data_IF_692663419718
#
_entry.id   IF_692663419718
#
_cell.length_a   1.000
_cell.length_b   1.000
_cell.length_c   1.000
_cell.angle_alpha   90.00
_cell.angle_beta   90.00
_cell.angle_gamma   90.00
#
_symmetry.space_group_name_H-M   'P 1'
#
loop_
_entity.id
_entity.type
_entity.pdbx_description
1 polymer ?
#
# COMPACT_ATOMS: atom_id res chain seq x y z
N UNK A 1 11.31 -49.92 -12.77
CA UNK A 1 10.46 -51.12 -11.84
C UNK A 1 11.57 -51.60 -10.93
N UNK A 2 11.28 -51.62 -10.12
CA UNK A 2 11.08 -52.45 -8.76
C UNK A 2 10.41 -51.57 -7.35
N UNK A 3 9.05 -52.47 -7.10
CA UNK A 3 8.61 -51.80 -6.00
C UNK A 3 8.85 -52.96 -5.05
N UNK A 4 8.74 -51.58 -3.87
CA UNK A 4 9.22 -52.51 -2.48
C UNK A 4 7.57 -52.26 -1.82
N UNK A 5 6.73 -52.86 -2.07
CA UNK A 5 5.77 -53.04 -0.78
C UNK A 5 5.80 -53.50 0.81
N UNK A 6 5.20 -52.72 1.58
CA UNK A 6 5.37 -53.00 3.09
C UNK A 6 3.74 -52.51 3.09
N UNK A 7 3.17 -53.69 3.16
CA UNK A 7 1.75 -53.69 3.95
C UNK A 7 1.79 -53.58 5.25
N UNK A 8 1.31 -53.07 6.09
CA UNK A 8 1.29 -53.43 7.46
C UNK A 8 -0.84 -52.66 7.73
N UNK A 9 -2.01 -53.25 7.72
CA UNK A 9 -3.01 -52.84 7.77
C UNK A 9 -3.27 -53.14 9.20
N UNK A 10 -3.62 -52.24 10.07
CA UNK A 10 -4.73 -52.70 10.55
C UNK A 10 -5.50 -51.22 11.19
N UNK A 11 -6.85 -50.79 11.28
CA UNK A 11 -7.49 -49.77 11.94
C UNK A 11 -8.41 -48.85 11.02
N UNK A 12 -9.57 -49.06 10.30
CA UNK A 12 -10.46 -48.12 10.04
C UNK A 12 -10.51 -47.11 10.51
N UNK A 13 -9.89 -45.54 9.97
CA UNK A 13 -10.70 -44.51 9.61
C UNK A 13 -10.25 -43.89 8.78
N UNK A 14 -11.14 -43.44 7.58
CA UNK A 14 -10.30 -42.65 6.61
C UNK A 14 -11.78 -41.62 6.28
N UNK A 15 -10.77 -40.77 7.13
CA UNK A 15 -11.13 -39.14 6.74
C UNK A 15 -10.26 -38.98 5.67
N UNK A 16 -11.05 -38.05 4.04
CA UNK A 16 -10.32 -36.87 3.74
C UNK A 16 -9.78 -36.27 4.09
N UNK A 17 -8.48 -36.27 4.76
CA UNK A 17 -7.19 -35.11 4.50
C UNK A 17 -6.64 -35.30 3.74
N UNK A 18 -6.70 -34.36 2.42
CA UNK A 18 -5.46 -34.05 1.62
C UNK A 18 -6.11 -32.77 0.73
N UNK A 19 -6.68 -31.92 1.15
CA UNK A 19 -5.77 -30.37 1.01
C UNK A 19 -4.60 -30.97 0.21
N UNK A 20 -4.41 -31.17 -0.95
CA UNK A 20 -3.27 -30.88 -1.43
C UNK A 20 -3.26 -29.20 -1.57
N UNK A 21 -2.34 -29.03 -0.68
CA UNK A 21 -2.06 -27.27 -0.98
C UNK A 21 -0.70 -27.30 -2.07
N UNK A 22 -0.94 -27.01 -3.06
CA UNK A 22 -0.25 -27.30 -3.98
C UNK A 22 0.58 -25.76 -3.66
N UNK A 23 2.09 -26.33 -3.13
CA UNK A 23 2.82 -25.65 -2.79
C UNK A 23 3.79 -24.84 -4.32
N UNK A 24 3.05 -24.22 -4.80
CA UNK A 24 3.81 -23.29 -6.13
C UNK A 24 5.20 -22.78 -5.30
N UNK A 25 6.21 -23.63 -5.79
CA UNK A 25 7.39 -23.61 -6.03
C UNK A 25 7.83 -22.22 -7.25
N UNK A 26 7.38 -20.71 -6.79
CA UNK A 26 7.82 -20.12 -7.50
C UNK A 26 9.37 -19.86 -8.40
N UNK A 27 9.44 -20.19 -9.26
CA UNK A 27 11.06 -20.34 -10.03
C UNK A 27 11.13 -18.30 -10.05
N UNK A 28 12.57 -18.79 -9.41
CA UNK A 28 13.37 -17.37 -9.82
C UNK A 28 12.94 -16.49 -10.50
N UNK A 29 12.53 -15.65 -10.63
CA UNK A 29 12.23 -14.25 -12.10
C UNK A 29 13.13 -13.39 -12.43
N UNK A 30 14.33 -13.57 -13.48
CA UNK A 30 15.50 -12.84 -13.80
C UNK A 30 14.77 -11.58 -13.99
N UNK A 31 14.11 -12.11 -14.82
CA UNK A 31 13.24 -10.30 -15.36
C UNK A 31 12.73 -9.46 -14.40
N UNK A 32 11.96 -9.95 -13.57
CA UNK A 32 11.26 -9.60 -11.94
C UNK A 32 13.00 -9.04 -11.37
N UNK A 33 13.57 -9.52 -11.19
CA UNK A 33 15.02 -9.29 -10.47
C UNK A 33 15.24 -7.87 -10.60
N UNK A 34 15.69 -8.18 -12.45
CA UNK A 34 16.84 -6.68 -12.84
C UNK A 34 15.54 -5.36 -12.79
N UNK A 35 14.15 -5.59 -12.90
CA UNK A 35 13.22 -4.15 -13.06
C UNK A 35 13.01 -4.07 -11.26
N UNK A 36 13.10 -4.90 -10.46
CA UNK A 36 13.23 -4.08 -8.83
C UNK A 36 14.69 -3.74 -8.81
N UNK A 37 15.42 -4.18 -8.83
CA UNK A 37 16.87 -3.76 -9.10
C UNK A 37 16.68 -2.33 -9.41
N UNK A 38 16.31 -1.71 -10.66
CA UNK A 38 16.12 -0.47 -11.13
C UNK A 38 15.77 -0.22 -10.49
N UNK A 39 13.69 -0.34 -10.18
CA UNK A 39 12.96 0.69 -8.72
C UNK A 39 13.94 1.11 -7.83
N UNK A 40 14.52 0.33 -7.30
CA UNK A 40 15.70 0.38 -6.02
C UNK A 40 16.73 1.56 -6.37
N UNK A 41 17.22 1.87 -7.84
CA UNK A 41 18.37 2.25 -7.93
C UNK A 41 17.40 4.37 -7.88
N UNK A 42 16.59 4.24 -8.88
CA UNK A 42 15.67 5.25 -9.21
C UNK A 42 15.20 5.92 -7.19
N UNK A 43 14.71 4.82 -6.46
CA UNK A 43 14.38 5.72 -5.26
C UNK A 43 15.85 5.91 -5.05
N UNK A 44 16.65 5.19 -4.50
CA UNK A 44 18.01 5.84 -3.99
C UNK A 44 18.48 7.13 -4.51
N UNK A 45 18.55 7.24 -5.99
CA UNK A 45 18.66 8.85 -6.69
C UNK A 45 17.76 9.21 -6.13
N UNK A 46 16.91 9.37 -5.83
CA UNK A 46 15.79 10.53 -5.42
C UNK A 46 15.85 10.66 -4.04
N UNK A 47 16.21 9.90 -3.09
CA UNK A 47 16.20 9.80 -1.52
C UNK A 47 17.30 11.09 -1.63
N UNK A 48 18.30 10.91 -2.30
CA UNK A 48 19.64 11.46 -2.06
C UNK A 48 19.60 13.53 -2.58
N UNK A 49 18.43 13.61 -3.05
CA UNK A 49 17.99 14.67 -3.40
C UNK A 49 17.51 15.64 -1.99
N UNK A 50 17.90 16.48 -1.95
CA UNK A 50 17.01 17.05 -0.77
C UNK A 50 15.78 17.59 -1.22
N UNK A 51 14.68 17.16 0.03
CA UNK A 51 13.49 18.08 -0.19
C UNK A 51 13.19 19.52 0.43
N UNK A 52 13.01 20.77 -0.92
CA UNK A 52 13.35 21.90 0.38
C UNK A 52 12.08 21.85 1.24
N UNK A 53 10.88 21.45 1.43
CA UNK A 53 9.64 21.65 1.90
C UNK A 53 8.76 19.72 1.90
N UNK A 54 8.89 19.30 3.27
CA UNK A 54 8.56 18.14 3.77
C UNK A 54 7.31 18.26 3.85
N UNK A 55 6.77 19.35 3.71
CA UNK A 55 5.10 19.57 3.97
C UNK A 55 4.39 19.68 2.78
N UNK A 56 5.00 20.00 1.61
CA UNK A 56 5.00 20.44 -0.69
C UNK A 56 4.64 19.02 -0.66
N UNK A 57 3.26 18.86 -0.56
CA UNK A 57 2.75 17.26 -1.00
C UNK A 57 3.37 17.63 -2.83
N UNK A 58 3.54 18.88 -3.42
CA UNK A 58 3.73 18.71 -4.72
C UNK A 58 4.80 18.59 -5.22
N UNK A 59 6.01 19.24 -3.96
CA UNK A 59 7.41 18.55 -4.37
C UNK A 59 7.72 16.83 -3.93
N UNK A 60 6.71 16.59 -3.25
CA UNK A 60 6.94 15.12 -2.99
C UNK A 60 5.87 14.36 -4.52
N UNK A 61 5.04 14.68 -4.71
CA UNK A 61 4.25 14.29 -5.77
C UNK A 61 4.87 13.99 -6.87
N UNK A 62 6.24 15.41 -7.54
CA UNK A 62 6.76 15.23 -8.61
C UNK A 62 8.18 14.90 -8.42
N UNK A 63 9.03 14.27 -6.91
CA UNK A 63 9.78 13.29 -6.44
C UNK A 63 8.87 12.27 -7.02
N UNK A 64 7.73 11.99 -6.21
CA UNK A 64 7.08 10.29 -6.87
C UNK A 64 7.21 9.96 -8.41
N UNK A 65 7.05 10.92 -9.43
CA UNK A 65 6.82 11.10 -10.65
C UNK A 65 8.20 10.72 -11.08
N UNK A 66 9.48 11.30 -10.75
CA UNK A 66 10.25 11.40 -10.99
C UNK A 66 10.62 9.48 -11.09
N UNK A 67 10.77 9.05 -9.89
CA UNK A 67 10.89 7.43 -9.70
C UNK A 67 10.37 6.65 -10.27
N UNK A 68 9.09 7.07 -10.82
CA UNK A 68 8.20 6.30 -11.98
C UNK A 68 8.70 6.25 -13.51
N UNK A 69 8.84 7.52 -13.39
CA UNK A 69 9.77 7.82 -15.37
C UNK A 69 10.93 7.51 -15.38
N UNK A 70 11.51 7.52 -14.03
CA UNK A 70 13.18 6.38 -14.03
C UNK A 70 12.82 4.93 -13.90
N UNK A 71 12.16 4.18 -13.44
CA UNK A 71 11.70 2.96 -13.61
C UNK A 71 11.38 2.33 -14.70
N UNK A 72 10.92 3.05 -15.78
CA UNK A 72 10.71 2.70 -17.47
C UNK A 72 9.75 1.85 -17.14
N UNK A 73 9.62 1.00 -18.36
CA UNK A 73 8.60 -0.31 -18.34
C UNK A 73 8.41 -1.30 -17.15
N UNK A 74 7.35 -1.94 -16.82
CA UNK A 74 7.23 -2.63 -15.67
C UNK A 74 6.32 -3.68 -16.37
N UNK A 75 7.15 -4.73 -16.35
CA UNK A 75 6.59 -5.64 -17.15
C UNK A 75 5.89 -7.26 -15.71
N UNK A 76 6.89 -7.42 -14.58
CA UNK A 76 6.66 -8.15 -13.92
C UNK A 76 5.60 -7.82 -12.98
N UNK A 77 4.63 -8.86 -12.20
CA UNK A 77 3.63 -8.46 -11.38
C UNK A 77 4.16 -7.41 -10.10
N UNK A 78 5.57 -7.96 -9.78
CA UNK A 78 5.64 -7.12 -8.77
C UNK A 78 5.84 -5.02 -9.08
N UNK A 79 6.63 -5.11 -10.43
CA UNK A 79 7.12 -3.88 -10.03
C UNK A 79 5.84 -2.89 -10.47
N UNK A 80 4.97 -3.52 -11.36
CA UNK A 80 3.71 -2.64 -11.91
C UNK A 80 2.93 -2.48 -10.58
N UNK A 81 2.82 -4.04 -9.47
CA UNK A 81 2.81 -3.71 -8.09
C UNK A 81 3.18 -2.01 -7.71
N UNK A 82 4.38 -2.08 -7.60
CA UNK A 82 5.10 -1.14 -6.88
C UNK A 82 4.69 0.43 -7.79
N UNK A 83 4.73 0.48 -8.75
CA UNK A 83 4.57 1.23 -9.56
C UNK A 83 2.76 1.82 -9.37
N UNK A 84 1.64 1.21 -9.48
CA UNK A 84 0.49 0.96 -8.91
C UNK A 84 0.62 1.62 -6.99
N UNK A 85 1.59 1.58 -6.40
CA UNK A 85 1.41 1.79 -5.11
C UNK A 85 2.23 3.29 -5.22
N UNK A 86 2.96 3.74 -6.29
CA UNK A 86 3.55 4.98 -6.20
C UNK A 86 2.48 6.09 -6.32
N UNK A 87 1.98 5.88 -8.29
CA UNK A 87 0.65 6.52 -8.26
C UNK A 87 -0.18 7.00 -7.15
N UNK A 88 -0.63 5.84 -6.48
CA UNK A 88 -1.35 6.21 -5.11
C UNK A 88 -0.94 6.81 -4.52
N UNK A 89 0.69 6.46 -3.88
CA UNK A 89 1.39 7.85 -3.26
C UNK A 89 0.64 9.43 -3.97
N UNK A 90 1.51 9.56 -4.93
CA UNK A 90 1.33 10.60 -5.59
C UNK A 90 -0.16 11.36 -5.34
N UNK A 91 -1.03 10.14 -5.91
CA UNK A 91 -2.28 10.80 -5.90
C UNK A 91 -2.92 11.79 -4.56
N UNK A 92 -2.67 10.85 -3.56
CA UNK A 92 -3.21 11.27 -2.05
C UNK A 92 -2.24 12.16 -1.49
N UNK A 93 -1.32 12.75 -1.90
CA UNK A 93 -0.42 13.66 -1.42
C UNK A 93 -0.61 14.67 -1.74
N UNK A 94 -1.17 14.66 -2.90
CA UNK A 94 -1.20 16.08 -4.26
C UNK A 94 -2.50 16.39 -3.71
N UNK A 95 -3.45 15.36 -3.25
CA UNK A 95 -4.71 16.08 -3.17
C UNK A 95 -5.05 16.26 -1.61
N UNK A 96 -4.03 15.85 -0.85
CA UNK A 96 -4.17 16.28 0.39
C UNK A 96 -3.59 17.69 0.24
N UNK A 97 -2.24 18.32 0.17
CA UNK A 97 -1.96 19.11 0.28
C UNK A 97 -2.80 20.69 -0.38
N UNK A 98 -2.85 20.07 -2.34
CA UNK A 98 -3.14 21.15 -2.91
C UNK A 98 -4.90 21.80 -2.52
N UNK A 99 -5.91 20.39 -2.63
CA UNK A 99 -7.41 20.79 -2.68
C UNK A 99 -8.07 20.61 -1.09
N UNK A 100 -7.49 19.71 -0.43
CA UNK A 100 -8.20 19.68 1.08
C UNK A 100 -7.55 20.13 2.01
N UNK A 101 -6.22 20.48 1.98
CA UNK A 101 -5.46 21.65 2.91
C UNK A 101 -6.39 22.69 2.98
N UNK A 102 -6.92 23.59 2.12
CA UNK A 102 -8.23 24.56 2.55
C UNK A 102 -8.88 24.12 3.85
N UNK A 103 -9.52 22.81 3.95
CA UNK A 103 -10.78 22.33 4.26
C UNK A 103 -10.33 22.00 5.60
N UNK A 104 -9.13 20.96 5.47
CA UNK A 104 -8.65 19.70 6.28
C UNK A 104 -7.35 20.55 7.11
N UNK A 105 -7.28 21.42 7.49
CA UNK A 105 -6.37 22.26 7.88
C UNK A 105 -5.87 21.10 9.46
N UNK A 106 -4.50 20.78 9.29
CA UNK A 106 -4.01 20.14 10.72
C UNK A 106 -4.98 19.86 11.48
N UNK A 107 -5.44 21.01 12.26
CA UNK A 107 -6.15 21.30 13.89
C UNK A 107 -7.66 20.57 13.44
N UNK A 108 -8.06 21.10 12.21
CA UNK A 108 -9.70 20.54 11.67
C UNK A 108 -9.51 18.82 11.78
N UNK A 109 -8.23 18.37 11.21
CA UNK A 109 -8.29 16.93 11.09
C UNK A 109 -8.06 16.31 12.51
N UNK A 110 -7.44 17.05 13.44
CA UNK A 110 -7.01 16.89 14.95
C UNK A 110 -8.41 16.45 15.59
N UNK A 111 -9.34 17.48 15.43
CA UNK A 111 -10.47 17.66 16.18
C UNK A 111 -11.24 16.41 15.49
N UNK A 112 -11.56 16.23 14.12
CA UNK A 112 -12.33 15.14 13.35
C UNK A 112 -11.92 13.74 13.90
N UNK A 113 -10.84 14.06 14.31
CA UNK A 113 -9.93 12.69 14.77
C UNK A 113 -10.80 12.13 16.36
N UNK A 114 -10.41 12.98 17.36
CA UNK A 114 -10.71 13.06 18.37
C UNK A 114 -12.57 12.64 18.58
N UNK A 115 -13.38 13.72 17.99
CA UNK A 115 -14.72 13.60 17.36
C UNK A 115 -15.11 12.37 17.30
N UNK A 116 -14.21 11.28 16.35
CA UNK A 116 -15.17 10.50 15.19
C UNK A 116 -14.24 9.47 16.19
N UNK A 117 -13.65 9.34 17.45
CA UNK A 117 -12.80 8.32 18.51
C UNK A 117 -11.94 7.12 17.20
N UNK A 118 -11.23 7.98 16.58
CA UNK A 118 -10.04 7.06 15.79
C UNK A 118 -8.91 6.96 16.20
N UNK A 119 -8.66 5.54 16.53
CA UNK A 119 -7.45 5.19 17.06
C UNK A 119 -6.37 4.86 15.57
N UNK A 120 -6.85 5.12 14.90
CA UNK A 120 -6.07 4.98 13.98
C UNK A 120 -4.88 5.58 12.49
N UNK A 121 -4.95 7.11 13.01
CA UNK A 121 -4.38 8.13 12.85
C UNK A 121 -2.69 8.16 12.99
N UNK A 122 -2.60 7.22 13.98
CA UNK A 122 -1.05 6.96 14.01
C UNK A 122 -0.59 5.51 13.05
N UNK A 123 -1.79 5.49 12.40
CA UNK A 123 -1.41 4.45 11.25
C UNK A 123 -0.99 4.67 9.64
N UNK A 124 -1.56 6.19 9.63
CA UNK A 124 -0.48 7.19 8.33
C UNK A 124 0.42 6.67 7.91
N UNK A 125 1.52 6.64 8.96
CA UNK A 125 2.92 6.75 9.04
C UNK A 125 3.20 5.10 8.58
N UNK A 126 2.79 3.91 9.15
CA UNK A 126 2.98 2.22 8.92
C UNK A 126 2.10 1.69 8.72
N UNK A 127 2.87 0.97 7.40
CA UNK A 127 2.05 -0.51 7.00
C UNK A 127 1.07 -1.18 7.67
N UNK A 128 0.60 -1.47 8.86
CA UNK A 128 0.05 -1.92 9.39
C UNK A 128 -1.51 -1.31 9.89
N UNK A 129 -2.68 -1.35 8.59
CA UNK A 129 -3.92 -1.21 8.43
C UNK A 129 -4.41 -2.02 9.93
N UNK A 130 -4.91 -0.92 10.43
CA UNK A 130 -5.78 -2.21 11.68
C UNK A 130 -6.82 -3.33 11.17
N UNK A 131 -6.16 -4.87 11.92
CA UNK A 131 -7.73 -5.97 11.81
C UNK A 131 -8.66 -5.39 11.41
N UNK A 132 -9.40 -4.32 12.15
CA UNK A 132 -10.54 -3.91 11.76
C UNK A 132 -10.93 -2.62 10.95
N UNK A 133 -11.06 -3.61 9.69
CA UNK A 133 -11.39 -2.40 8.34
C UNK A 133 -12.90 -1.97 8.91
N UNK A 134 -13.88 -2.21 9.45
CA UNK A 134 -15.18 -1.61 9.84
C UNK A 134 -14.96 -0.46 10.48
N UNK A 135 -13.79 -0.03 11.39
CA UNK A 135 -13.46 0.60 12.44
C UNK A 135 -13.45 2.12 11.49
N UNK A 136 -12.56 1.86 10.45
CA UNK A 136 -11.89 2.89 8.92
C UNK A 136 -13.57 3.26 8.52
N UNK A 137 -13.98 1.80 8.22
CA UNK A 137 -15.53 2.36 7.36
C UNK A 137 -16.30 3.57 8.85
N UNK A 138 -16.67 3.07 9.66
CA UNK A 138 -17.25 4.36 10.73
C UNK A 138 -16.76 5.53 10.58
N UNK A 139 -15.14 5.00 10.67
CA UNK A 139 -13.92 6.79 10.72
C UNK A 139 -14.89 7.75 9.60
N UNK A 140 -14.46 6.75 8.35
CA UNK A 140 -14.66 7.97 6.91
C UNK A 140 -16.07 8.24 7.29
N UNK A 141 -16.92 7.84 7.43
CA UNK A 141 -18.36 8.05 7.65
C UNK A 141 -18.54 9.57 8.84
N UNK A 142 -18.09 9.07 9.99
CA UNK A 142 -18.08 10.25 11.09
C UNK A 142 -17.91 11.20 10.97
N UNK A 143 -16.28 11.17 9.90
CA UNK A 143 -15.50 12.43 9.79
C UNK A 143 -16.25 13.10 8.51
N UNK A 144 -16.55 12.41 7.61
CA UNK A 144 -17.67 13.50 6.33
C UNK A 144 -18.84 13.88 7.43
N UNK A 145 -19.37 13.83 8.42
CA UNK A 145 -20.38 14.41 9.13
C UNK A 145 -19.71 15.50 9.87
N UNK A 146 -19.01 15.48 10.27
CA UNK A 146 -18.05 16.60 10.85
C UNK A 146 -17.43 17.88 10.20
N UNK A 147 -17.28 17.01 8.52
CA UNK A 147 -16.94 18.11 7.89
C UNK A 147 -18.07 18.79 7.19
N UNK A 148 -19.40 17.93 7.31
CA UNK A 148 -21.06 18.77 6.92
C UNK A 148 -20.88 20.11 7.74
N UNK A 149 -19.99 20.09 9.10
CA UNK A 149 -20.46 21.15 10.05
C UNK A 149 -19.79 22.13 9.49
N UNK A 150 -18.46 21.88 9.18
CA UNK A 150 -17.54 23.56 8.57
C UNK A 150 -17.85 23.71 7.33
N UNK A 151 -18.06 25.06 7.40
CA UNK A 151 -18.81 26.23 6.54
C UNK A 151 -17.30 26.51 5.41
N UNK A 152 -16.20 25.94 5.74
CA UNK A 152 -14.98 26.04 4.71
C UNK A 152 -15.42 24.87 3.97
N UNK A 153 -15.79 24.15 3.82
CA UNK A 153 -15.37 23.08 3.49
C UNK A 153 -17.07 22.22 2.31
N UNK A 154 -16.70 22.80 1.36
CA UNK A 154 -17.98 22.77 -0.07
C UNK A 154 -18.29 20.66 0.03
N UNK A 155 -19.22 20.76 -0.88
CA UNK A 155 -19.86 19.39 -1.31
C UNK A 155 -18.44 18.68 -2.26
N UNK A 156 -17.76 19.28 -3.07
CA UNK A 156 -16.50 18.96 -3.31
C UNK A 156 -16.07 18.27 -2.78
N UNK A 157 -15.06 18.97 -1.36
CA UNK A 157 -14.50 19.14 -0.99
C UNK A 157 -14.63 17.65 -0.16
N UNK A 158 -16.14 17.31 0.41
CA UNK A 158 -16.28 16.62 1.14
C UNK A 158 -16.13 14.62 0.30
N UNK A 159 -16.70 15.12 -1.07
CA UNK A 159 -15.88 13.98 -1.71
C UNK A 159 -14.84 13.58 -2.28
N UNK A 160 -14.31 14.74 -2.08
CA UNK A 160 -12.56 14.47 -1.66
C UNK A 160 -12.16 14.00 -0.87
N UNK A 161 -12.48 14.45 0.17
CA UNK A 161 -12.12 13.47 1.32
C UNK A 161 -12.68 12.30 1.54
N UNK A 162 -13.76 11.23 0.92
CA UNK A 162 -13.87 10.79 0.61
C UNK A 162 -13.25 9.54 -0.09
N UNK A 163 -12.97 10.33 -1.24
CA UNK A 163 -12.10 9.64 -2.35
C UNK A 163 -10.45 9.00 -1.49
N UNK A 164 -10.25 10.35 -0.54
CA UNK A 164 -8.82 10.35 0.03
C UNK A 164 -8.78 8.84 1.02
N UNK A 165 -9.77 8.41 1.67
CA UNK A 165 -9.80 7.03 2.70
C UNK A 165 -9.94 6.15 1.66
N UNK A 166 -10.42 5.83 0.18
CA UNK A 166 -10.10 5.07 -0.56
C UNK A 166 -8.88 5.12 -1.31
N UNK A 167 -8.71 5.92 -1.29
CA UNK A 167 -6.56 5.96 -1.66
C UNK A 167 -6.05 5.24 -0.61
N UNK A 168 -6.02 5.54 0.51
CA UNK A 168 -4.95 5.29 1.97
C UNK A 168 -5.16 3.95 2.23
N UNK A 169 -7.16 3.24 2.05
CA UNK A 169 -6.70 2.33 1.86
C UNK A 169 -6.70 1.40 0.58
N UNK A 170 -6.46 1.61 -0.42
CA UNK A 170 -5.87 0.76 -1.37
C UNK A 170 -4.24 0.90 -1.07
N UNK A 171 -3.57 1.70 -0.82
CA UNK A 171 -2.47 2.35 -0.68
C UNK A 171 -2.06 0.59 0.25
N UNK A 172 -2.32 0.43 1.89
CA UNK A 172 -2.44 -0.65 2.50
C UNK A 172 -2.39 -2.05 1.34
N UNK A 173 -3.58 -2.10 0.51
CA UNK A 173 -4.10 -3.35 0.14
C UNK A 173 -2.91 -3.57 -1.49
N UNK A 174 -2.49 -2.68 -1.52
CA UNK A 174 -1.24 -2.71 -2.56
C UNK A 174 -0.18 -3.10 -1.96
N UNK A 175 0.68 -2.56 -0.82
CA UNK A 175 1.53 -2.91 0.15
C UNK A 175 1.41 -4.27 0.59
N UNK A 176 0.52 -4.82 0.90
CA UNK A 176 0.27 -6.14 0.65
C UNK A 176 0.60 -6.92 -0.08
N UNK A 177 -0.01 -6.72 -1.36
CA UNK A 177 0.25 -7.08 -2.43
C UNK A 177 1.28 -7.69 -2.66
N UNK A 178 2.47 -5.86 -2.73
CA UNK A 178 3.58 -6.55 -2.87
C UNK A 178 4.54 -7.46 -2.54
N UNK A 179 4.24 -7.53 -1.26
CA UNK A 179 4.44 -8.51 -0.29
C UNK A 179 4.11 -10.17 -1.26
N UNK A 180 3.25 -10.40 -1.31
CA UNK A 180 3.02 -11.68 -2.02
C UNK A 180 3.56 -11.70 -3.21
N UNK A 181 3.63 -10.54 -3.95
CA UNK A 181 4.58 -10.14 -5.09
C UNK A 181 6.12 -10.75 -4.97
N UNK A 182 6.50 -10.26 -4.06
CA UNK A 182 8.16 -10.77 -3.95
C UNK A 182 8.18 -12.69 -3.48
N UNK A 183 7.56 -13.05 -2.60
CA UNK A 183 7.73 -14.26 -2.69
C UNK A 183 7.04 -14.87 -3.77
N UNK A 184 6.02 -14.60 -4.29
CA UNK A 184 5.66 -15.21 -5.90
C UNK A 184 6.56 -14.92 -7.02
N UNK A 185 7.53 -14.09 -6.92
CA UNK A 185 8.56 -13.66 -7.91
C UNK A 185 9.85 -14.39 -7.46
N UNK A 186 9.98 -14.52 -6.24
CA UNK A 186 11.01 -15.10 -5.79
C UNK A 186 12.51 -14.56 -6.16
N UNK A 187 12.32 -13.31 -5.83
CA UNK A 187 13.24 -12.55 -5.71
C UNK A 187 13.75 -11.83 -4.69
N UNK A 188 15.22 -11.53 -4.73
CA UNK A 188 16.01 -11.12 -3.63
C UNK A 188 15.99 -9.41 -3.25
N UNK A 189 14.97 -9.48 -2.51
CA UNK A 189 14.82 -7.87 -1.99
C UNK A 189 16.15 -6.88 -1.52
N UNK A 190 16.38 -5.97 -2.12
CA UNK A 190 17.65 -5.21 -1.69
C UNK A 190 17.79 -4.56 -0.14
N UNK A 191 18.57 -4.74 0.41
CA UNK A 191 18.65 -4.05 1.69
C UNK A 191 18.88 -2.38 1.67
N UNK A 192 17.83 -2.03 2.44
CA UNK A 192 17.05 -1.02 2.62
C UNK A 192 16.11 -0.43 1.75
N UNK A 193 15.60 -1.29 0.74
CA UNK A 193 14.79 -1.31 -0.03
C UNK A 193 13.29 -0.82 0.91
N UNK A 194 13.01 0.37 0.66
CA UNK A 194 11.68 0.89 1.22
C UNK A 194 10.82 1.91 -0.22
N UNK A 195 9.61 2.09 -0.03
CA UNK A 195 9.19 2.84 -0.94
C UNK A 195 8.85 4.20 -0.25
N UNK A 196 8.46 4.46 0.78
CA UNK A 196 8.81 6.02 1.59
C UNK A 196 9.88 6.56 1.17
N UNK A 197 9.24 7.52 0.54
CA UNK A 197 9.95 8.64 -0.15
C UNK A 197 10.16 10.32 0.27
#
# INVERSE_FOLDING_TARGET
MISEDISVSVGNNIFPTSEKKHVFLSKFDKQCQEELDTTYQCLQIQKKIPISNEKDGLEIGRRISKVIDCMGRTNCNLTRTIESFLYNEKWWIEVYSTRLQPCLQDEVLSEIQKQCNCPVLRYFGNTDCPKDFETVKLFSRCAVQELKKRTECTAPDRRLFQKLFNALRARYLIGKQIKVEIDHSNVVVPRGFDLNL
#
